data_IF_074276933346
#
_entry.id   IF_074276933346
#
_cell.length_a   1.000
_cell.length_b   1.000
_cell.length_c   1.000
_cell.angle_alpha   90.00
_cell.angle_beta   90.00
_cell.angle_gamma   90.00
#
_symmetry.space_group_name_H-M   'P 1'
#
loop_
_entity.id
_entity.type
_entity.pdbx_description
1 polymer ?
#
# COMPACT_ATOMS: atom_id res chain seq x y z
N UNK A 1 28.67 -12.56 -20.33
CA UNK A 1 28.31 -13.72 -18.98
C UNK A 1 28.89 -12.76 -17.75
N UNK A 2 29.44 -11.98 -17.26
CA UNK A 2 29.80 -11.08 -16.40
C UNK A 2 28.37 -10.23 -15.56
N UNK A 3 27.93 -10.07 -16.59
CA UNK A 3 26.90 -8.85 -16.28
C UNK A 3 25.67 -10.00 -15.64
N UNK A 4 25.15 -10.98 -16.27
CA UNK A 4 24.12 -11.67 -15.49
C UNK A 4 24.69 -12.51 -13.24
N UNK A 5 25.79 -12.42 -13.60
CA UNK A 5 26.17 -12.33 -12.08
C UNK A 5 26.28 -11.38 -11.44
N UNK A 6 26.44 -9.46 -11.25
CA UNK A 6 27.09 -8.83 -11.26
C UNK A 6 26.30 -7.27 -12.32
N UNK A 7 25.26 -7.01 -12.05
CA UNK A 7 24.29 -6.49 -12.80
C UNK A 7 24.72 -4.80 -13.18
N UNK A 8 25.07 -4.51 -11.54
CA UNK A 8 25.59 -3.09 -11.61
C UNK A 8 27.02 -3.03 -10.38
N UNK A 9 27.68 -2.11 -10.11
CA UNK A 9 28.61 -1.75 -8.70
C UNK A 9 27.96 -2.27 -7.15
N UNK A 10 26.75 -2.21 -7.48
CA UNK A 10 26.01 -2.28 -6.00
C UNK A 10 25.12 -2.89 -5.83
N UNK A 11 25.11 -4.35 -6.76
CA UNK A 11 23.88 -5.34 -6.50
C UNK A 11 24.59 -6.49 -7.28
N UNK A 12 23.84 -7.42 -6.45
CA UNK A 12 23.99 -8.94 -7.24
C UNK A 12 22.88 -9.22 -8.09
N UNK A 13 23.11 -9.98 -8.89
CA UNK A 13 22.00 -10.64 -9.56
C UNK A 13 20.74 -10.79 -9.02
N UNK A 14 20.73 -11.44 -8.00
CA UNK A 14 19.47 -11.74 -6.94
C UNK A 14 19.06 -11.01 -6.45
N UNK A 15 19.49 -9.52 -5.85
CA UNK A 15 19.01 -8.52 -5.70
C UNK A 15 18.54 -7.89 -6.41
N UNK A 16 19.01 -7.59 -7.69
CA UNK A 16 18.40 -7.05 -9.07
C UNK A 16 16.72 -7.74 -9.42
N UNK A 17 17.22 -9.14 -9.30
CA UNK A 17 15.61 -10.00 -9.84
C UNK A 17 14.66 -9.55 -8.60
N UNK A 18 14.86 -9.79 -7.63
CA UNK A 18 14.09 -9.24 -6.43
C UNK A 18 13.22 -7.90 -6.50
N UNK A 19 14.28 -7.18 -6.40
CA UNK A 19 13.55 -5.76 -6.71
C UNK A 19 13.19 -5.61 -7.95
N UNK A 20 13.81 -6.55 -8.93
CA UNK A 20 12.23 -6.46 -10.52
C UNK A 20 11.52 -7.03 -10.60
N UNK A 21 11.17 -8.04 -9.87
CA UNK A 21 9.77 -8.76 -9.50
C UNK A 21 8.95 -8.16 -8.22
N UNK A 22 9.45 -7.52 -7.59
CA UNK A 22 8.97 -6.62 -7.00
C UNK A 22 8.24 -5.40 -7.30
N UNK A 23 8.83 -4.36 -8.32
CA UNK A 23 8.17 -3.61 -9.13
C UNK A 23 7.16 -4.25 -10.03
N UNK A 24 6.83 -5.03 -10.63
CA UNK A 24 6.22 -6.25 -11.19
C UNK A 24 5.16 -6.04 -10.76
N UNK A 25 5.17 -6.47 -9.38
CA UNK A 25 4.03 -7.01 -8.23
C UNK A 25 3.08 -5.98 -8.07
N UNK A 26 4.42 -4.55 -7.38
CA UNK A 26 3.48 -3.54 -7.08
C UNK A 26 2.97 -2.48 -7.99
N UNK A 27 3.44 -2.44 -9.54
CA UNK A 27 2.87 -1.45 -10.07
C UNK A 27 2.88 -2.35 -11.92
N UNK A 28 2.77 -3.52 -11.85
CA UNK A 28 2.90 -3.92 -13.04
C UNK A 28 3.72 -3.63 -13.88
N UNK A 29 4.93 -2.84 -13.49
CA UNK A 29 5.92 -2.51 -14.78
C UNK A 29 7.44 -2.37 -14.07
N UNK A 30 8.69 -2.55 -15.00
CA UNK A 30 9.35 -2.71 -14.24
C UNK A 30 10.61 -2.26 -15.16
N UNK A 31 11.09 -0.95 -15.02
CA UNK A 31 12.14 -0.47 -16.07
C UNK A 31 13.43 -0.30 -15.98
N UNK A 32 14.42 -1.39 -16.68
CA UNK A 32 15.88 -1.46 -16.97
C UNK A 32 16.56 -0.25 -17.57
N UNK A 33 17.37 0.42 -16.68
CA UNK A 33 18.05 1.50 -17.60
C UNK A 33 19.25 0.60 -18.31
N UNK A 34 19.74 0.37 -19.14
CA UNK A 34 20.88 0.31 -20.07
C UNK A 34 22.07 1.53 -19.82
N UNK A 35 22.93 1.18 -19.18
CA UNK A 35 23.79 2.18 -19.06
C UNK A 35 24.94 1.59 -20.19
N UNK A 36 25.40 2.64 -21.03
CA UNK A 36 26.38 2.06 -22.04
C UNK A 36 27.44 3.57 -21.50
N UNK A 37 28.68 2.77 -22.42
CA UNK A 37 29.97 3.92 -22.13
C UNK A 37 30.00 4.97 -23.07
N UNK A 38 29.20 4.29 -24.79
CA UNK A 38 29.59 5.15 -25.41
C UNK A 38 28.08 5.03 -25.56
N UNK A 39 27.38 6.17 -26.77
CA UNK A 39 25.96 5.82 -27.53
C UNK A 39 25.79 4.68 -28.38
N UNK A 40 26.75 4.41 -29.02
CA UNK A 40 27.34 3.32 -29.76
C UNK A 40 27.42 1.82 -29.95
N UNK A 41 27.45 1.77 -28.35
CA UNK A 41 27.70 0.22 -27.71
C UNK A 41 26.41 -0.52 -28.17
N UNK A 42 26.74 -1.79 -28.60
CA UNK A 42 26.11 -2.53 -28.74
C UNK A 42 25.43 -3.02 -27.11
N UNK A 43 26.32 -3.33 -26.20
CA UNK A 43 26.64 -4.23 -24.89
C UNK A 43 26.00 -2.99 -23.62
N UNK A 44 25.45 -3.02 -22.91
CA UNK A 44 25.41 -2.43 -22.13
C UNK A 44 26.33 -2.93 -21.05
N UNK A 45 26.90 -1.48 -20.39
CA UNK A 45 28.26 -1.44 -19.25
C UNK A 45 27.75 -2.08 -17.87
N UNK A 46 26.42 -1.61 -17.65
CA UNK A 46 25.87 -1.81 -16.60
C UNK A 46 24.09 -1.90 -16.20
N UNK A 47 23.17 -2.41 -15.56
CA UNK A 47 22.15 -2.45 -15.80
C UNK A 47 21.77 -1.74 -14.58
N UNK A 48 20.31 -0.80 -14.12
CA UNK A 48 19.85 -0.27 -13.18
C UNK A 48 18.96 -0.08 -13.04
N UNK A 49 18.14 -0.83 -11.68
CA UNK A 49 16.21 -0.26 -11.89
C UNK A 49 16.23 0.81 -11.76
N UNK A 50 15.37 1.06 -12.29
CA UNK A 50 14.72 2.58 -12.10
C UNK A 50 13.18 2.20 -11.54
N UNK A 51 12.64 2.70 -10.31
CA UNK A 51 11.61 2.91 -9.57
C UNK A 51 10.65 3.18 -10.59
N UNK A 52 9.58 2.50 -10.76
CA UNK A 52 8.43 2.05 -11.52
C UNK A 52 7.66 3.19 -11.76
N UNK A 53 7.15 3.28 -10.36
CA UNK A 53 6.29 4.88 -9.77
C UNK A 53 6.90 5.90 -10.33
N UNK A 54 8.06 6.67 -10.68
CA UNK A 54 8.84 7.31 -10.90
C UNK A 54 9.22 7.73 -12.82
N UNK A 55 8.63 6.65 -13.48
CA UNK A 55 9.10 6.12 -14.86
C UNK A 55 7.74 6.51 -15.78
N UNK A 56 7.69 7.73 -15.95
CA UNK A 56 6.78 8.35 -17.23
C UNK A 56 6.78 7.86 -18.53
N UNK A 57 6.25 6.90 -19.07
CA UNK A 57 6.25 6.71 -20.34
C UNK A 57 5.29 7.86 -21.43
N UNK A 58 6.54 8.39 -22.34
CA UNK A 58 5.56 9.18 -23.30
C UNK A 58 5.51 8.66 -24.52
N UNK A 59 4.08 8.80 -24.63
CA UNK A 59 3.81 8.27 -26.12
C UNK A 59 3.87 8.82 -27.50
N UNK A 60 4.13 8.39 -28.49
CA UNK A 60 4.60 8.79 -29.87
C UNK A 60 3.49 9.46 -30.12
N UNK A 61 3.66 10.44 -31.33
CA UNK A 61 2.67 11.32 -31.83
C UNK A 61 1.80 10.49 -33.14
N UNK A 62 2.72 9.80 -33.61
CA UNK A 62 2.86 9.15 -35.22
C UNK A 62 2.39 7.64 -34.84
N UNK A 63 1.42 6.66 -36.00
CA UNK A 63 1.07 5.70 -35.60
C UNK A 63 2.35 4.29 -35.50
N UNK A 64 3.11 5.07 -36.64
CA UNK A 64 4.21 4.18 -36.80
C UNK A 64 5.25 3.90 -35.61
N UNK A 65 5.36 5.54 -35.00
CA UNK A 65 6.35 5.24 -33.19
C UNK A 65 5.37 5.27 -32.69
N UNK A 66 4.90 4.82 -32.19
CA UNK A 66 3.81 4.61 -30.78
C UNK A 66 4.37 4.71 -29.07
N UNK A 67 5.72 5.10 -29.31
CA UNK A 67 6.72 4.85 -27.87
C UNK A 67 7.55 6.28 -28.13
N UNK A 68 7.64 7.20 -27.99
CA UNK A 68 8.50 8.27 -28.08
C UNK A 68 10.19 8.35 -27.27
N UNK A 69 9.54 7.75 -25.81
CA UNK A 69 10.66 7.28 -24.92
C UNK A 69 10.00 7.27 -23.58
N UNK A 70 10.76 7.55 -22.14
CA UNK A 70 10.70 7.76 -20.93
C UNK A 70 11.30 8.72 -20.17
N UNK A 71 10.46 9.21 -19.60
CA UNK A 71 10.85 10.15 -18.57
C UNK A 71 11.23 9.57 -16.89
N UNK A 72 12.05 10.06 -16.20
CA UNK A 72 12.36 9.75 -14.81
C UNK A 72 12.15 10.96 -14.22
N UNK A 73 11.32 11.08 -13.14
CA UNK A 73 10.97 11.96 -12.50
C UNK A 73 11.53 11.85 -10.88
N UNK A 74 12.75 12.25 -10.53
CA UNK A 74 13.12 11.83 -9.30
C UNK A 74 13.85 13.23 -8.62
N UNK A 75 12.90 13.56 -8.12
CA UNK A 75 13.04 14.86 -7.54
C UNK A 75 13.95 14.96 -6.23
N UNK A 76 13.96 14.36 -5.44
CA UNK A 76 15.73 13.60 -4.45
C UNK A 76 16.93 12.95 -5.08
N UNK A 77 16.75 12.76 -6.46
CA UNK A 77 18.35 12.40 -6.93
C UNK A 77 18.57 12.88 -7.39
N UNK A 78 20.20 12.85 -7.02
CA UNK A 78 20.96 14.30 -7.18
C UNK A 78 20.59 15.06 -8.57
N UNK A 79 20.75 16.32 -8.96
CA UNK A 79 20.92 16.99 -10.31
C UNK A 79 20.70 16.27 -11.26
N UNK A 80 21.29 15.43 -12.06
CA UNK A 80 21.84 14.88 -12.88
C UNK A 80 20.58 13.84 -13.53
N UNK A 81 19.60 13.47 -12.58
CA UNK A 81 18.22 12.11 -12.87
C UNK A 81 17.10 13.04 -12.20
N UNK A 82 17.33 14.18 -12.28
CA UNK A 82 15.94 15.23 -11.79
C UNK A 82 15.28 15.30 -13.89
N UNK A 83 14.39 14.97 -13.72
CA UNK A 83 13.32 14.70 -15.52
C UNK A 83 14.74 14.22 -16.55
N UNK A 84 15.15 12.91 -16.12
CA UNK A 84 15.88 12.72 -17.44
C UNK A 84 15.25 11.84 -18.58
N UNK A 85 15.08 12.31 -19.56
CA UNK A 85 15.11 11.75 -20.51
C UNK A 85 15.12 10.45 -21.07
N UNK A 86 15.02 9.36 -21.11
CA UNK A 86 15.81 8.01 -21.86
C UNK A 86 15.26 7.94 -23.16
N UNK A 87 16.00 7.44 -24.37
CA UNK A 87 15.43 6.83 -25.82
C UNK A 87 14.63 5.64 -25.45
N UNK A 88 13.59 4.85 -26.20
CA UNK A 88 13.40 3.61 -26.12
C UNK A 88 14.39 2.67 -26.21
N UNK A 89 15.63 2.52 -27.03
CA UNK A 89 16.73 1.75 -26.57
C UNK A 89 17.09 1.74 -25.68
N UNK A 90 17.24 2.92 -24.69
CA UNK A 90 17.90 2.53 -23.58
C UNK A 90 17.16 2.06 -22.21
N UNK A 91 15.81 1.73 -22.23
CA UNK A 91 15.13 1.00 -21.40
C UNK A 91 14.74 -0.24 -22.01
N UNK A 92 14.54 -1.16 -20.85
CA UNK A 92 14.25 -2.07 -20.90
C UNK A 92 12.71 -2.70 -20.26
N UNK A 93 11.90 -1.99 -20.92
CA UNK A 93 10.81 -2.70 -20.35
C UNK A 93 10.13 -3.45 -20.33
N UNK A 94 9.82 -4.29 -18.91
CA UNK A 94 8.73 -5.38 -18.53
C UNK A 94 7.90 -5.03 -18.11
N UNK A 95 6.78 -5.65 -18.48
CA UNK A 95 5.33 -5.44 -18.23
C UNK A 95 4.28 -6.30 -18.22
N UNK A 96 3.80 -6.26 -16.90
CA UNK A 96 2.27 -7.58 -17.01
C UNK A 96 1.19 -6.97 -18.35
N UNK A 97 0.49 -7.88 -18.83
CA UNK A 97 -0.50 -7.33 -20.13
C UNK A 97 -1.39 -6.39 -19.01
N UNK A 98 -1.69 -5.26 -19.99
CA UNK A 98 -3.18 -4.53 -19.42
C UNK A 98 -4.27 -4.90 -20.28
N UNK A 99 -5.20 -5.00 -19.67
CA UNK A 99 -6.42 -5.16 -20.58
C UNK A 99 -7.03 -4.27 -21.37
N UNK A 100 -6.97 -3.11 -21.16
CA UNK A 100 -7.38 -1.82 -21.63
C UNK A 100 -6.58 -1.45 -23.26
N UNK A 101 -6.51 -0.81 -23.82
CA UNK A 101 -5.95 -0.30 -25.55
C UNK A 101 -4.79 -0.28 -25.29
N UNK A 102 -3.90 -0.67 -25.88
CA UNK A 102 -2.37 -0.08 -25.72
C UNK A 102 -2.19 1.26 -25.78
N UNK A 103 -2.59 2.14 -26.34
CA UNK A 103 -2.96 3.73 -26.51
C UNK A 103 -3.29 4.08 -25.70
N UNK A 104 -4.47 3.83 -24.75
CA UNK A 104 -4.75 4.43 -23.82
C UNK A 104 -4.37 3.76 -22.23
N UNK A 105 -3.69 2.64 -21.77
CA UNK A 105 -2.51 2.77 -21.29
C UNK A 105 -1.03 3.19 -20.96
N UNK A 106 -0.74 4.29 -22.08
CA UNK A 106 0.37 4.21 -22.52
C UNK A 106 1.01 3.28 -22.16
N UNK A 107 1.04 2.16 -22.98
CA UNK A 107 1.80 1.16 -23.13
C UNK A 107 1.92 0.39 -21.30
N UNK A 108 1.99 1.32 -20.67
CA UNK A 108 1.97 0.69 -19.20
C UNK A 108 1.15 -1.04 -19.19
N UNK A 109 1.85 -1.67 -17.49
CA UNK A 109 1.30 -2.95 -17.78
C UNK A 109 0.33 -2.67 -16.59
N UNK A 110 -0.65 -3.85 -16.06
CA UNK A 110 -1.31 -3.26 -15.06
C UNK A 110 -1.02 -4.15 -13.54
N UNK A 111 -1.02 -3.44 -12.55
CA UNK A 111 -0.26 -4.47 -11.33
C UNK A 111 -1.57 -5.57 -10.88
N UNK A 112 -0.97 -6.69 -10.91
CA UNK A 112 -1.75 -7.71 -10.03
C UNK A 112 -1.98 -7.02 -8.67
N UNK A 113 -1.58 -5.94 -7.64
CA UNK A 113 -2.05 -5.83 -6.43
C UNK A 113 -3.37 -5.34 -6.85
N UNK A 114 -3.14 -4.08 -7.49
CA UNK A 114 -4.05 -3.33 -8.19
C UNK A 114 -5.54 -3.55 -8.37
N UNK A 115 -5.32 -5.48 -8.36
CA UNK A 115 -6.97 -6.05 -8.54
C UNK A 115 -6.96 -6.23 -7.02
N UNK A 116 -6.00 -6.72 -6.20
CA UNK A 116 -6.59 -6.84 -4.95
C UNK A 116 -6.53 -5.22 -3.72
N UNK A 117 -6.65 -4.21 -4.32
CA UNK A 117 -6.31 -3.12 -3.52
C UNK A 117 -7.57 -3.12 -3.05
N UNK A 118 -8.57 -2.95 -2.99
CA UNK A 118 -10.01 -3.16 -2.16
C UNK A 118 -9.56 -3.92 -0.73
N UNK A 119 -9.45 -5.54 -1.46
CA UNK A 119 -9.19 -6.07 0.10
C UNK A 119 -7.98 -5.70 1.01
N UNK A 120 -6.79 -5.12 -0.01
CA UNK A 120 -5.72 -4.50 1.34
C UNK A 120 -6.40 -3.61 1.89
N UNK A 121 -6.96 -2.60 1.21
CA UNK A 121 -7.71 -1.55 1.61
C UNK A 121 -8.63 -1.62 3.05
N UNK A 122 -9.79 -3.06 3.25
CA UNK A 122 -10.35 -3.36 4.04
C UNK A 122 -9.60 -4.12 4.85
N UNK A 123 -8.57 -4.98 4.76
CA UNK A 123 -7.64 -4.82 5.63
C UNK A 123 -6.61 -4.46 6.46
N UNK A 124 -6.06 -3.44 6.21
CA UNK A 124 -5.86 -1.92 6.61
C UNK A 124 -7.09 -1.31 7.61
N UNK A 125 -8.18 -1.49 6.99
CA UNK A 125 -9.10 -0.38 7.79
C UNK A 125 -9.33 -1.82 9.07
N UNK A 126 -9.37 -2.88 8.61
CA UNK A 126 -10.29 -3.59 10.30
C UNK A 126 -8.54 -3.71 11.18
N UNK A 127 -7.84 -3.55 10.85
CA UNK A 127 -6.96 -3.80 11.38
C UNK A 127 -6.26 -2.56 12.00
N UNK A 128 -6.67 -1.39 11.49
CA UNK A 128 -6.83 0.53 12.40
C UNK A 128 -7.74 0.25 13.27
N UNK A 129 -9.23 -0.25 13.02
CA UNK A 129 -10.25 -0.55 14.02
C UNK A 129 -9.50 -1.50 15.18
N UNK A 130 -9.14 -2.47 15.32
CA UNK A 130 -9.17 -3.46 15.92
C UNK A 130 -7.56 -2.95 17.09
N UNK A 131 -6.57 -2.00 16.54
CA UNK A 131 -5.74 -1.19 17.31
C UNK A 131 -6.23 -0.25 17.82
N UNK A 132 -7.04 0.70 17.59
CA UNK A 132 -7.82 1.97 18.25
C UNK A 132 -9.01 1.22 18.97
N UNK A 133 -9.18 0.22 18.82
CA UNK A 133 -10.47 -0.59 19.79
C UNK A 133 -9.63 -0.97 21.36
N UNK A 134 -7.81 -1.90 20.84
CA UNK A 134 -7.50 -2.38 21.61
C UNK A 134 -6.59 -1.19 22.75
N UNK A 135 -5.91 0.23 21.76
CA UNK A 135 -5.69 1.51 22.47
C UNK A 135 -6.55 1.98 23.47
N UNK A 136 -7.99 2.15 22.54
CA UNK A 136 -8.93 3.01 23.59
C UNK A 136 -9.52 1.82 24.53
N UNK A 137 -9.17 0.88 24.97
CA UNK A 137 -10.27 -0.11 25.97
C UNK A 137 -11.38 0.17 26.20
N UNK A 138 -12.11 0.95 25.66
CA UNK A 138 -13.51 1.37 25.82
C UNK A 138 -14.71 0.98 24.85
N UNK A 139 -15.55 -0.04 24.67
CA UNK A 139 -16.18 -0.09 23.80
C UNK A 139 -16.99 1.11 23.46
N UNK A 140 -17.57 1.40 22.31
CA UNK A 140 -17.03 2.63 21.61
C UNK A 140 -19.01 2.93 21.44
N UNK A 141 -19.79 2.14 22.02
CA UNK A 141 -20.88 2.32 21.82
C UNK A 141 -21.77 1.72 22.73
N UNK A 142 -21.87 2.62 24.36
CA UNK A 142 -22.53 2.33 25.55
C UNK A 142 -23.49 3.75 25.49
N UNK A 143 -24.67 3.54 25.66
CA UNK A 143 -25.65 4.71 26.40
C UNK A 143 -25.81 4.62 27.40
N UNK A 144 -25.01 6.20 28.10
CA UNK A 144 -25.43 6.15 29.34
C UNK A 144 -26.62 6.87 29.63
N UNK A 145 -27.87 6.04 30.45
CA UNK A 145 -28.78 7.02 30.56
C UNK A 145 -28.64 7.38 31.79
N UNK A 146 -29.29 8.80 32.34
CA UNK A 146 -29.33 9.48 33.51
C UNK A 146 -30.78 9.57 33.69
N UNK A 147 -31.43 9.96 34.95
CA UNK A 147 -32.57 10.10 35.37
C UNK A 147 -32.84 11.92 35.66
N UNK A 148 -31.45 11.90 35.72
CA UNK A 148 -31.83 13.51 35.97
C UNK A 148 -30.64 14.22 34.25
N UNK A 149 -31.30 15.52 34.57
CA UNK A 149 -30.65 16.55 33.01
C UNK A 149 -29.13 16.63 33.53
N UNK A 150 -28.31 16.20 32.80
CA UNK A 150 -27.02 16.98 32.96
C UNK A 150 -26.54 18.07 32.54
N UNK A 151 -26.03 18.78 33.15
CA UNK A 151 -25.26 20.03 32.58
C UNK A 151 -24.39 19.56 31.57
N UNK A 152 -23.68 20.33 30.45
CA UNK A 152 -22.68 19.96 29.41
C UNK A 152 -21.07 19.52 30.82
N UNK A 153 -21.19 20.51 31.60
CA UNK A 153 -20.05 20.59 31.94
C UNK A 153 -20.07 19.01 32.71
N UNK A 154 -20.99 18.51 33.55
CA UNK A 154 -20.94 17.29 34.36
C UNK A 154 -20.80 16.16 33.23
N UNK A 155 -21.47 16.08 31.86
CA UNK A 155 -20.77 15.66 30.82
C UNK A 155 -19.61 15.15 30.38
N UNK A 156 -19.12 16.33 30.61
CA UNK A 156 -17.40 16.44 30.52
C UNK A 156 -16.77 15.41 31.13
N UNK A 157 -16.89 15.88 32.38
CA UNK A 157 -16.15 15.09 33.55
C UNK A 157 -16.62 13.80 33.67
N UNK A 158 -17.80 13.10 33.10
CA UNK A 158 -18.17 11.87 33.63
C UNK A 158 -17.14 10.81 32.17
N UNK A 159 -17.12 11.99 30.81
CA UNK A 159 -16.29 11.65 29.76
C UNK A 159 -15.18 11.27 29.76
N UNK A 160 -14.33 12.30 30.59
CA UNK A 160 -12.90 12.02 31.31
C UNK A 160 -13.20 11.17 32.54
N UNK A 161 -13.33 10.91 33.19
CA UNK A 161 -13.16 9.88 34.65
C UNK A 161 -13.56 8.65 33.38
N UNK A 162 -14.59 8.45 32.70
CA UNK A 162 -14.80 7.50 31.58
C UNK A 162 -13.48 6.88 30.79
N UNK A 163 -12.98 7.46 30.64
CA UNK A 163 -10.97 7.85 29.80
C UNK A 163 -10.16 7.25 30.94
N UNK A 164 -10.41 7.68 32.09
CA UNK A 164 -9.23 7.86 32.52
C UNK A 164 -9.39 6.46 33.52
N UNK A 165 -10.43 5.93 33.59
CA UNK A 165 -10.58 4.38 34.31
C UNK A 165 -10.60 3.34 33.31
N UNK A 166 -11.14 3.51 32.44
CA UNK A 166 -11.73 2.50 31.52
C UNK A 166 -10.51 2.48 29.87
N UNK A 167 -10.29 3.32 29.78
CA UNK A 167 -9.51 3.69 28.42
C UNK A 167 -7.53 3.04 29.04
N UNK A 168 -7.99 1.80 27.80
CA UNK A 168 -6.44 1.43 27.96
C UNK A 168 -6.23 -0.11 27.79
N UNK A 169 -4.92 -0.63 27.63
CA UNK A 169 -4.97 -1.97 27.69
C UNK A 169 -4.55 -2.94 29.27
N UNK A 170 -4.46 -1.87 30.06
CA UNK A 170 -4.15 -2.11 31.19
C UNK A 170 -5.85 -2.54 32.06
N UNK A 171 -6.44 -1.27 31.70
CA UNK A 171 -7.78 -2.04 32.54
C UNK A 171 -9.06 -2.33 31.48
N UNK A 172 -8.41 -3.22 30.86
CA UNK A 172 -9.61 -4.46 30.63
C UNK A 172 -9.93 -5.56 31.56
N UNK A 173 -11.07 -5.31 31.56
CA UNK A 173 -11.72 -6.19 33.02
C UNK A 173 -12.42 -5.56 33.69
N UNK A 174 -11.73 -3.88 33.99
CA UNK A 174 -12.52 -3.59 34.95
C UNK A 174 -14.08 -3.21 35.24
N UNK A 175 -14.46 -3.80 36.15
CA UNK A 175 -16.05 -3.59 36.16
C UNK A 175 -16.58 -2.03 36.35
N UNK A 176 -17.18 -1.43 35.29
CA UNK A 176 -18.04 -0.15 35.61
C UNK A 176 -18.81 0.43 36.50
N UNK A 177 -18.64 0.92 37.81
CA UNK A 177 -19.39 0.97 38.94
C UNK A 177 -20.10 2.37 38.67
N UNK A 178 -21.43 2.85 38.06
CA UNK A 178 -22.49 3.52 37.93
C UNK A 178 -23.02 3.90 39.14
N UNK A 179 -23.04 5.25 39.58
CA UNK A 179 -24.32 5.77 40.44
C UNK A 179 -25.64 5.43 40.47
N UNK A 180 -26.21 5.00 41.18
CA UNK A 180 -27.59 4.69 41.33
C UNK A 180 -28.48 5.23 40.79
N UNK A 181 -28.30 5.87 39.83
CA UNK A 181 -29.33 6.88 38.99
C UNK A 181 -29.17 6.42 37.41
N UNK A 182 -27.77 6.48 36.97
CA UNK A 182 -27.39 5.67 36.01
C UNK A 182 -27.56 4.05 35.19
N UNK A 183 -28.37 4.02 34.07
CA UNK A 183 -28.14 3.02 33.36
C UNK A 183 -27.29 2.77 32.39
N UNK A 184 -26.86 1.59 32.05
CA UNK A 184 -25.61 1.73 31.09
C UNK A 184 -26.46 0.38 30.07
N UNK A 185 -26.74 0.94 28.96
CA UNK A 185 -26.64 -0.25 27.72
C UNK A 185 -25.96 -0.33 26.75
N UNK A 186 -25.41 -1.51 26.24
CA UNK A 186 -24.87 -1.70 25.43
C UNK A 186 -25.57 -1.40 23.96
N UNK A 187 -24.93 -1.07 23.30
CA UNK A 187 -25.58 -0.44 22.28
C UNK A 187 -24.88 -0.89 20.60
N UNK A 188 -23.63 -1.62 20.57
CA UNK A 188 -22.78 -2.07 19.85
C UNK A 188 -23.02 -3.51 19.23
N UNK A 189 -22.51 -3.98 18.44
CA UNK A 189 -22.27 -5.64 18.51
C UNK A 189 -21.17 -6.19 19.21
N UNK A 190 -20.91 -7.18 19.49
CA UNK A 190 -19.95 -7.75 20.35
C UNK A 190 -18.93 -8.07 19.45
N UNK A 191 -17.54 -8.06 19.92
CA UNK A 191 -16.73 -8.58 18.80
C UNK A 191 -16.57 -9.79 18.63
N UNK A 192 -17.20 -10.54 19.07
CA UNK A 192 -17.27 -12.16 18.66
C UNK A 192 -18.46 -11.81 17.42
N UNK A 193 -19.36 -11.19 17.66
CA UNK A 193 -20.08 -10.99 15.66
C UNK A 193 -19.69 -10.07 15.15
N UNK A 194 -18.88 -9.46 14.92
CA UNK A 194 -18.14 -8.96 14.20
C UNK A 194 -17.57 -9.61 13.22
N UNK A 195 -17.43 -10.79 13.43
CA UNK A 195 -16.72 -11.96 12.02
C UNK A 195 -15.12 -11.59 12.22
N UNK A 196 -14.48 -11.11 12.46
CA UNK A 196 -13.09 -10.95 11.97
C UNK A 196 -12.33 -11.45 11.07
N UNK A 197 -12.24 -12.68 11.89
CA UNK A 197 -11.49 -13.72 11.64
C UNK A 197 -11.94 -14.32 10.24
N UNK A 198 -13.76 -14.42 9.64
CA UNK A 198 -13.64 -14.66 8.27
C UNK A 198 -13.37 -13.86 7.53
N UNK A 199 -13.37 -12.68 7.68
CA UNK A 199 -12.97 -11.51 6.83
C UNK A 199 -11.62 -11.42 6.56
N UNK A 200 -10.67 -11.47 7.70
CA UNK A 200 -9.30 -11.89 7.15
C UNK A 200 -9.04 -13.02 6.54
N UNK A 201 -9.22 -13.94 6.75
CA UNK A 201 -9.00 -15.41 5.72
C UNK A 201 -9.70 -15.11 4.60
N UNK A 202 -10.68 -14.72 4.04
CA UNK A 202 -11.31 -14.29 2.82
C UNK A 202 -10.02 -13.14 2.14
N UNK A 203 -9.65 -12.31 2.99
CA UNK A 203 -9.16 -10.71 2.43
C UNK A 203 -7.38 -11.87 1.98
N UNK A 204 -6.86 -12.56 2.85
CA UNK A 204 -5.83 -13.40 2.87
C UNK A 204 -6.03 -13.95 1.27
N UNK A 205 -6.89 -15.22 1.14
CA UNK A 205 -7.17 -15.77 -0.06
C UNK A 205 -7.09 -15.00 -1.54
N UNK A 206 -7.54 -13.85 -1.14
CA UNK A 206 -8.10 -13.05 -2.46
C UNK A 206 -6.91 -11.91 -2.99
N UNK A 207 -5.52 -11.74 -1.41
CA UNK A 207 -4.89 -11.53 -1.84
C UNK A 207 -3.56 -11.99 -2.49
N UNK A 208 -3.64 -13.41 -1.64
CA UNK A 208 -2.70 -14.81 -2.43
C UNK A 208 -2.99 -15.00 -3.90
N UNK A 209 -4.23 -15.19 -4.08
CA UNK A 209 -4.96 -15.52 -5.77
C UNK A 209 -4.53 -14.24 -6.87
N UNK A 210 -4.65 -12.96 -6.24
CA UNK A 210 -3.94 -11.64 -7.19
C UNK A 210 -2.67 -12.07 -7.42
N UNK A 211 -2.02 -12.26 -6.41
CA UNK A 211 -0.35 -12.17 -6.21
C UNK A 211 0.10 -14.08 -7.12
N UNK A 212 -0.96 -15.19 -7.23
CA UNK A 212 -0.77 -16.50 -7.75
C UNK A 212 -0.05 -17.11 -6.59
N UNK A 213 0.01 -16.72 -5.32
CA UNK A 213 0.64 -17.78 -4.55
C UNK A 213 -0.27 -18.68 -3.88
N UNK A 214 -0.01 -19.56 -3.27
CA UNK A 214 -1.14 -20.12 -2.51
C UNK A 214 -0.94 -19.45 -1.00
N UNK A 215 -2.76 -19.50 -0.60
CA UNK A 215 -2.67 -19.16 0.50
C UNK A 215 -2.16 -19.81 1.87
#
# INVERSE_FOLDING_TARGET
>A
MQMLRKPNAHQSWYEFMELAITYLDLDGNTFIYQARVRPTDVFPAALYLLRSDRVRVVPGRERTEPLLGYVYDAEDAGAWLTRAPFLPDEIIHVKYPHPRDPFEGYGRGTSPLGAAAKQVDVDNAATSFLKNFFDQGVVPYGLLKSKQTLVDEEVARIRERLKAQYAGQQNWGETLILDADADYQRMGMSFQEMTFGDLDARNEVRICQALDVPP
#
